data_IF_238521068401
#
_entry.id   IF_238521068401
#
_cell.length_a   1.000
_cell.length_b   1.000
_cell.length_c   1.000
_cell.angle_alpha   90.00
_cell.angle_beta   90.00
_cell.angle_gamma   90.00
#
_symmetry.space_group_name_H-M   'P 1'
#
loop_
_entity.id
_entity.type
_entity.pdbx_description
1 polymer ?
#
# COMPACT_ATOMS: atom_id res chain seq x y z
N UNK A 1 -9.49 -23.92 23.82
CA UNK A 1 -8.27 -23.93 23.10
C UNK A 1 -8.35 -23.24 21.70
N UNK A 2 -7.07 -22.42 21.56
CA UNK A 2 -7.41 -21.22 20.06
C UNK A 2 -6.90 -22.07 19.11
N UNK A 3 -7.64 -22.48 18.36
CA UNK A 3 -6.41 -23.11 16.80
C UNK A 3 -6.40 -22.41 16.02
N UNK A 4 -5.18 -22.22 15.26
CA UNK A 4 -5.02 -21.49 14.14
C UNK A 4 -5.76 -22.40 13.20
N UNK A 5 -6.19 -21.44 12.14
CA UNK A 5 -7.25 -21.65 11.06
C UNK A 5 -6.22 -22.00 10.18
N UNK A 6 -5.05 -21.68 10.05
CA UNK A 6 -3.91 -22.15 8.69
C UNK A 6 -2.62 -22.30 9.86
N UNK A 7 -2.42 -23.70 9.73
CA UNK A 7 -1.30 -23.83 10.46
C UNK A 7 -0.16 -23.75 9.16
N UNK A 8 -0.56 -24.69 8.16
CA UNK A 8 0.32 -24.06 6.86
C UNK A 8 0.41 -22.39 6.18
N UNK A 9 1.27 -22.28 5.85
CA UNK A 9 1.44 -20.09 5.72
C UNK A 9 2.96 -20.63 4.88
N UNK A 10 2.33 -19.62 3.49
CA UNK A 10 3.81 -19.62 2.86
C UNK A 10 4.06 -17.64 3.30
N UNK A 11 5.91 -17.93 3.27
CA UNK A 11 6.23 -16.45 3.44
C UNK A 11 6.20 -15.78 2.30
N UNK A 12 5.50 -14.26 1.86
CA UNK A 12 5.36 -13.60 0.93
C UNK A 12 6.94 -12.51 1.27
N UNK A 13 7.74 -12.36 2.26
CA UNK A 13 8.50 -11.83 2.95
C UNK A 13 8.94 -12.12 4.27
N UNK A 14 10.32 -12.12 4.17
CA UNK A 14 10.97 -11.73 5.66
C UNK A 14 12.25 -11.04 5.75
N UNK A 15 12.06 -10.00 6.73
CA UNK A 15 13.19 -9.02 6.99
C UNK A 15 14.07 -9.94 7.31
N UNK A 16 15.61 -9.73 6.20
CA UNK A 16 16.90 -10.47 6.61
C UNK A 16 17.41 -9.12 8.40
N UNK A 17 17.11 -8.13 8.42
CA UNK A 17 17.27 -6.85 9.54
C UNK A 17 16.48 -7.03 10.50
N UNK A 18 15.39 -8.02 11.15
CA UNK A 18 14.46 -7.42 11.80
C UNK A 18 14.40 -6.86 13.18
N UNK A 19 15.60 -6.44 13.24
CA UNK A 19 16.12 -5.31 14.17
C UNK A 19 16.05 -4.16 13.31
N UNK A 20 15.86 -3.54 12.49
CA UNK A 20 15.96 -2.28 12.22
C UNK A 20 15.00 -2.05 10.87
N UNK A 21 14.73 -3.44 10.11
CA UNK A 21 13.81 -3.27 9.18
C UNK A 21 12.76 -3.94 9.39
N UNK A 22 11.82 -3.37 9.60
CA UNK A 22 10.46 -3.95 10.16
C UNK A 22 9.56 -4.09 8.66
N UNK A 23 8.68 -4.98 8.71
CA UNK A 23 7.21 -5.17 7.82
C UNK A 23 6.03 -4.69 8.31
N UNK A 24 5.29 -3.55 7.00
CA UNK A 24 4.20 -3.35 7.80
C UNK A 24 3.28 -3.07 6.76
N UNK A 25 2.03 -2.84 7.14
CA UNK A 25 0.78 -3.03 6.43
C UNK A 25 0.73 -3.57 4.96
N UNK A 26 -0.17 -5.17 5.27
CA UNK A 26 0.11 -5.75 3.82
C UNK A 26 -1.49 -5.39 3.55
N UNK A 27 -1.54 -5.42 2.00
CA UNK A 27 -2.60 -5.70 0.91
C UNK A 27 -2.32 -6.73 0.11
N UNK A 28 -3.37 -7.05 -0.57
CA UNK A 28 -3.65 -7.81 -1.76
C UNK A 28 -4.73 -8.03 -2.84
N UNK A 29 -4.30 -8.51 -3.48
CA UNK A 29 -5.72 -8.74 -4.74
C UNK A 29 -5.28 -9.64 -5.62
N UNK A 30 -6.22 -10.26 -5.84
CA UNK A 30 -6.43 -11.63 -6.75
C UNK A 30 -6.72 -10.57 -8.48
N UNK A 31 -6.00 -10.85 -9.48
CA UNK A 31 -6.19 -10.12 -10.47
C UNK A 31 -7.23 -10.81 -11.27
N UNK A 32 -7.63 -10.70 -12.76
CA UNK A 32 -8.13 -11.06 -13.54
C UNK A 32 -7.70 -12.32 -14.00
N UNK A 33 -6.39 -12.46 -13.97
CA UNK A 33 -5.35 -13.72 -15.10
C UNK A 33 -5.58 -15.01 -13.54
N UNK A 34 -5.88 -14.46 -12.38
CA UNK A 34 -5.86 -15.26 -11.07
C UNK A 34 -4.08 -15.23 -10.79
N UNK A 35 -3.36 -14.10 -11.13
CA UNK A 35 -2.64 -13.75 -10.20
C UNK A 35 -2.44 -13.34 -9.13
N UNK A 36 -1.96 -13.20 -7.83
CA UNK A 36 -2.18 -12.87 -6.41
C UNK A 36 -1.00 -11.98 -6.68
N UNK A 37 -1.56 -11.04 -6.29
CA UNK A 37 -0.70 -9.64 -6.06
C UNK A 37 -0.21 -8.84 -4.51
N UNK A 38 0.47 -8.79 -4.03
CA UNK A 38 0.32 -8.51 -1.99
C UNK A 38 1.41 -7.04 -2.42
N UNK A 39 1.07 -6.40 -1.51
CA UNK A 39 2.05 -5.03 -1.15
C UNK A 39 1.92 -4.66 0.48
N UNK A 40 2.93 -4.27 0.79
CA UNK A 40 3.53 -3.92 1.74
C UNK A 40 4.52 -3.33 2.16
N UNK A 41 4.98 -2.17 3.18
CA UNK A 41 6.09 -1.46 2.95
C UNK A 41 7.18 -1.77 4.50
N UNK A 42 8.35 -1.83 3.95
CA UNK A 42 9.81 -1.63 4.79
C UNK A 42 9.16 -0.03 5.52
N UNK A 43 9.63 -0.04 6.85
CA UNK A 43 9.89 1.03 7.76
C UNK A 43 10.99 0.83 8.85
N UNK A 44 11.51 1.54 9.73
CA UNK A 44 12.47 1.52 10.73
C UNK A 44 13.70 2.19 10.54
N UNK A 45 14.80 2.09 11.28
CA UNK A 45 15.82 3.00 10.71
C UNK A 45 16.82 2.39 10.08
N UNK A 46 17.10 1.22 9.53
CA UNK A 46 17.41 0.64 8.80
C UNK A 46 16.99 0.66 7.54
N UNK A 47 16.33 0.68 7.28
CA UNK A 47 15.51 1.55 5.91
C UNK A 47 16.36 2.36 5.32
N UNK A 48 16.39 3.59 5.58
CA UNK A 48 17.45 4.78 4.84
C UNK A 48 18.69 4.16 4.42
N UNK A 49 19.36 2.81 4.45
CA UNK A 49 20.39 2.14 3.46
C UNK A 49 20.30 1.11 3.19
N UNK A 50 18.57 0.81 3.01
CA UNK A 50 18.46 -0.22 1.64
C UNK A 50 18.47 0.94 0.04
N UNK A 51 18.49 -0.08 -0.75
CA UNK A 51 18.75 0.33 -2.38
C UNK A 51 17.36 0.48 -2.81
N UNK A 52 16.89 1.72 -3.67
CA UNK A 52 15.36 1.69 -3.94
C UNK A 52 14.84 3.10 -3.41
N UNK A 53 13.81 3.65 -4.01
CA UNK A 53 12.67 4.19 -3.79
C UNK A 53 12.55 4.98 -2.02
N UNK A 54 12.90 6.00 -1.42
CA UNK A 54 12.03 6.02 -0.12
C UNK A 54 11.64 7.31 -0.22
N UNK A 55 9.92 7.00 0.46
CA UNK A 55 9.74 7.78 0.95
C UNK A 55 10.10 8.98 2.44
N UNK A 56 9.73 9.97 2.37
CA UNK A 56 10.57 10.58 3.61
C UNK A 56 8.91 11.09 4.13
N UNK A 57 9.10 11.31 5.78
CA UNK A 57 8.18 11.64 6.56
C UNK A 57 8.76 11.88 8.10
N UNK A 58 7.74 13.09 8.80
CA UNK A 58 8.13 13.32 10.05
C UNK A 58 9.73 13.80 9.98
N UNK A 59 9.70 14.97 8.73
CA UNK A 59 10.65 15.69 8.03
C UNK A 59 12.33 15.15 8.15
N UNK A 60 11.78 14.30 7.57
CA UNK A 60 13.22 13.18 6.94
C UNK A 60 13.98 12.70 8.45
N UNK A 61 13.44 12.43 9.01
CA UNK A 61 13.34 10.88 10.06
C UNK A 61 13.30 9.69 9.93
N UNK A 62 12.23 9.72 9.23
CA UNK A 62 11.25 8.08 9.25
C UNK A 62 11.42 7.66 7.34
N UNK A 63 11.79 6.83 7.23
CA UNK A 63 12.14 6.51 5.63
C UNK A 63 11.00 5.06 5.59
N UNK A 64 10.47 5.18 4.34
CA UNK A 64 10.01 3.74 4.26
C UNK A 64 9.69 3.58 2.67
N UNK A 65 9.57 2.24 2.37
CA UNK A 65 9.33 1.47 0.65
C UNK A 65 8.91 0.84 0.87
N UNK A 66 7.44 1.07 -0.09
CA UNK A 66 6.83 -0.16 -0.24
C UNK A 66 7.23 -1.15 -1.17
N UNK A 67 6.88 -2.24 -1.12
CA UNK A 67 7.18 -3.54 -1.66
C UNK A 67 5.83 -4.17 -2.70
N UNK A 68 5.76 -4.46 -3.89
CA UNK A 68 5.31 -4.94 -4.92
C UNK A 68 6.32 -6.50 -4.78
N UNK A 69 4.89 -7.60 -4.74
CA UNK A 69 5.42 -8.97 -4.69
C UNK A 69 4.08 -9.80 -5.22
N UNK A 70 4.66 -10.76 -6.38
CA UNK A 70 3.49 -11.71 -7.38
C UNK A 70 3.87 -12.91 -6.75
N UNK A 71 2.91 -13.55 -7.29
CA UNK A 71 2.56 -14.84 -7.28
C UNK A 71 1.55 -15.22 -8.50
N UNK A 72 2.42 -16.40 -9.47
CA UNK A 72 1.63 -17.05 -10.31
C UNK A 72 1.34 -18.30 -9.82
N UNK A 73 1.63 -19.25 -9.29
CA UNK A 73 1.37 -20.22 -8.19
C UNK A 73 -0.36 -20.44 -7.25
N UNK A 74 -0.84 -19.38 -7.22
CA UNK A 74 -1.74 -19.06 -5.75
C UNK A 74 -1.29 -19.03 -4.62
N UNK A 75 -0.31 -18.40 -4.44
CA UNK A 75 0.47 -18.24 -3.05
C UNK A 75 1.37 -19.12 -2.33
N UNK A 76 1.88 -20.19 -3.74
CA UNK A 76 2.98 -20.94 -3.51
C UNK A 76 4.38 -20.25 -3.36
N UNK A 77 4.54 -19.65 -4.29
CA UNK A 77 5.44 -18.92 -4.06
C UNK A 77 5.96 -17.25 -4.36
N UNK A 78 6.40 -16.87 -3.98
CA UNK A 78 6.40 -15.02 -4.07
C UNK A 78 7.73 -14.29 -4.95
N UNK A 79 7.33 -13.56 -5.63
CA UNK A 79 8.87 -12.78 -6.33
C UNK A 79 8.43 -11.37 -6.54
N UNK A 80 9.17 -10.77 -5.80
CA UNK A 80 9.27 -9.07 -6.00
C UNK A 80 9.68 -8.92 -7.44
N UNK A 81 8.58 -7.61 -7.70
CA UNK A 81 8.27 -6.79 -8.84
C UNK A 81 8.64 -5.39 -9.11
N UNK A 82 8.64 -4.85 -7.51
CA UNK A 82 8.87 -3.67 -7.42
C UNK A 82 9.05 -3.00 -6.25
N UNK A 83 9.54 -1.96 -6.25
CA UNK A 83 9.93 -0.95 -4.56
C UNK A 83 8.97 0.63 -5.17
N UNK A 84 8.50 1.10 -3.92
CA UNK A 84 8.20 2.43 -4.38
C UNK A 84 7.68 3.14 -3.09
N UNK A 85 8.68 4.79 -3.67
CA UNK A 85 8.37 5.99 -1.90
C UNK A 85 6.85 6.08 -1.34
N UNK A 86 6.49 5.53 -1.11
CA UNK A 86 4.82 5.69 -0.10
C UNK A 86 4.83 4.45 0.43
N UNK A 87 3.54 4.88 1.62
CA UNK A 87 3.49 3.61 2.31
C UNK A 87 1.98 3.77 2.70
N UNK A 88 1.41 2.48 3.49
CA UNK A 88 -0.17 2.07 3.58
C UNK A 88 -0.60 1.68 1.94
N UNK A 89 0.01 1.03 1.43
CA UNK A 89 -0.30 1.20 -0.25
C UNK A 89 -1.51 -0.40 0.06
N UNK A 90 -2.17 -0.29 -1.05
CA UNK A 90 -2.86 -1.61 -1.43
C UNK A 90 -3.05 -1.41 -2.37
N UNK A 91 -3.45 -2.84 -3.11
CA UNK A 91 -3.47 -2.89 -4.75
C UNK A 91 -4.61 -3.20 -4.86
N UNK A 92 -5.07 -3.04 -6.08
CA UNK A 92 -6.62 -3.07 -6.34
C UNK A 92 -7.03 -3.07 -8.13
N UNK A 93 -8.39 -3.58 -8.65
CA UNK A 93 -7.95 -3.46 -9.68
C UNK A 93 -9.20 -2.43 -10.66
N UNK A 94 -9.30 -1.84 -11.52
CA UNK A 94 -9.78 -0.99 -12.31
C UNK A 94 -9.83 -1.15 -13.48
N UNK A 95 -11.09 -0.96 -14.27
CA UNK A 95 -10.56 -0.73 -15.70
C UNK A 95 -9.91 -1.62 -16.24
N UNK A 96 -9.77 -2.88 -16.17
CA UNK A 96 -9.02 -3.61 -16.51
C UNK A 96 -7.48 -3.79 -16.28
N UNK A 97 -7.18 -2.90 -15.47
CA UNK A 97 -6.02 -2.36 -15.14
C UNK A 97 -5.70 -2.88 -13.10
N UNK A 98 -4.48 -2.92 -12.97
CA UNK A 98 -4.08 -3.07 -11.31
C UNK A 98 -2.94 -1.60 -11.17
N UNK A 99 -3.81 -1.04 -10.07
CA UNK A 99 -3.59 0.38 -9.02
C UNK A 99 -2.84 -0.22 -8.15
N UNK A 100 -1.90 0.68 -7.85
CA UNK A 100 -1.10 0.56 -6.04
C UNK A 100 -1.63 2.32 -5.46
N UNK A 101 -2.66 2.31 -4.39
CA UNK A 101 -3.03 3.62 -3.62
C UNK A 101 -2.25 3.72 -2.43
N UNK A 102 -1.64 4.89 -1.69
CA UNK A 102 -0.68 5.36 -0.72
C UNK A 102 -0.45 6.34 -0.48
N UNK A 103 0.42 6.52 0.55
CA UNK A 103 0.52 8.14 1.05
C UNK A 103 1.87 8.00 1.59
N UNK A 104 2.44 9.64 1.53
CA UNK A 104 3.97 9.51 1.96
C UNK A 104 3.83 11.41 2.34
N UNK A 105 2.43 11.70 2.75
CA UNK A 105 2.10 12.90 3.19
C UNK A 105 0.35 13.20 2.26
N UNK A 106 1.01 13.02 0.85
CA UNK A 106 -0.32 13.35 -0.08
C UNK A 106 -0.36 12.06 -0.64
N UNK A 107 -1.57 11.60 -0.99
CA UNK A 107 -2.02 10.61 -2.07
C UNK A 107 -1.17 10.19 -3.05
N UNK A 108 -0.63 9.25 -3.19
CA UNK A 108 0.10 8.70 -4.46
C UNK A 108 -0.45 7.42 -4.61
N UNK A 109 -0.49 7.43 -5.90
CA UNK A 109 -0.90 6.28 -7.25
C UNK A 109 0.28 5.69 -8.02
N UNK A 110 0.10 4.64 -8.09
CA UNK A 110 0.75 3.67 -9.36
C UNK A 110 0.24 2.62 -9.97
N UNK A 111 0.38 2.65 -11.30
CA UNK A 111 -0.30 1.73 -12.31
C UNK A 111 0.51 0.60 -12.72
N UNK A 112 -0.03 -0.57 -12.93
CA UNK A 112 0.45 -1.27 -14.19
C UNK A 112 -0.46 -1.92 -15.40
N UNK A 113 -0.18 -1.93 -16.20
CA UNK A 113 -0.90 -2.45 -17.63
C UNK A 113 -0.72 -4.05 -17.69
N UNK A 114 0.31 -4.55 -17.21
CA UNK A 114 0.82 -5.85 -17.43
C UNK A 114 0.70 -6.71 -16.23
N UNK A 115 -0.29 -6.57 -15.40
CA UNK A 115 -0.78 -7.72 -14.48
C UNK A 115 0.62 -7.62 -13.24
N UNK A 116 0.89 -5.87 -13.14
CA UNK A 116 1.69 -6.24 -11.73
C UNK A 116 3.70 -6.41 -12.29
N UNK A 117 3.83 -7.06 -13.26
CA UNK A 117 4.98 -6.75 -14.07
C UNK A 117 5.61 -5.98 -13.76
N UNK A 118 5.44 -4.64 -14.31
CA UNK A 118 6.04 -3.50 -14.50
C UNK A 118 4.81 -2.39 -14.28
N UNK A 119 5.42 -1.13 -13.39
CA UNK A 119 4.64 0.18 -12.81
C UNK A 119 4.94 1.07 -13.46
N UNK A 120 3.69 2.31 -13.57
CA UNK A 120 4.08 3.62 -13.97
C UNK A 120 5.04 4.35 -12.97
N UNK A 121 5.51 5.56 -13.28
CA UNK A 121 6.17 6.19 -11.79
C UNK A 121 5.25 6.31 -10.94
N UNK A 122 5.57 6.97 -9.55
CA UNK A 122 4.47 7.46 -8.95
C UNK A 122 3.93 8.89 -9.26
N UNK A 123 2.60 9.09 -9.35
CA UNK A 123 1.45 10.21 -9.53
C UNK A 123 1.15 10.60 -8.31
N UNK A 124 1.74 11.67 -8.03
CA UNK A 124 0.97 12.46 -6.63
C UNK A 124 -0.71 13.21 -7.07
N UNK A 125 -1.30 12.40 -6.46
CA UNK A 125 -3.09 12.95 -6.37
C UNK A 125 -3.67 14.41 -5.48
N UNK A 126 -3.02 14.00 -4.35
CA UNK A 126 -3.25 15.40 -3.77
C UNK A 126 -1.66 16.61 -3.25
N UNK A 127 -2.71 17.95 -2.95
CA UNK A 127 -0.91 18.78 -2.66
C UNK A 127 -1.14 19.16 -1.13
N UNK A 128 -0.49 18.93 -0.56
CA UNK A 128 0.26 19.63 0.83
C UNK A 128 -0.95 18.92 1.88
N UNK A 129 -1.76 17.60 1.69
CA UNK A 129 -2.50 17.15 2.65
C UNK A 129 -1.56 16.38 3.69
N UNK A 130 -2.58 15.57 4.70
CA UNK A 130 -1.99 14.84 5.27
C UNK A 130 -2.80 13.37 5.63
N UNK A 131 -2.40 12.41 4.82
CA UNK A 131 -3.49 10.98 4.99
C UNK A 131 -3.10 10.28 5.91
N UNK A 132 -4.05 9.38 6.53
CA UNK A 132 -3.92 8.47 7.36
C UNK A 132 -4.54 7.29 6.91
N UNK A 133 -4.24 5.93 7.26
CA UNK A 133 -5.13 5.18 7.07
C UNK A 133 -4.27 3.94 6.39
N UNK A 134 -4.16 2.72 7.34
CA UNK A 134 -3.67 1.53 7.30
C UNK A 134 -4.25 0.94 6.06
N UNK A 135 -3.92 -1.03 5.64
CA UNK A 135 -4.49 -1.40 5.10
C UNK A 135 -6.21 -1.68 4.94
N UNK A 136 -6.43 -0.58 4.76
CA UNK A 136 -8.28 -0.29 4.41
C UNK A 136 -8.50 -1.03 2.87
N UNK A 137 -10.02 -2.22 2.77
CA UNK A 137 -9.95 -2.79 1.92
C UNK A 137 -10.43 -1.97 0.81
N UNK A 138 -11.31 -2.32 -0.84
CA UNK A 138 -11.67 -1.53 -0.93
C UNK A 138 -12.70 -2.13 -1.62
N UNK A 139 -13.81 -1.52 -1.99
CA UNK A 139 -14.99 -2.41 -2.18
C UNK A 139 -15.95 -1.78 -3.78
N UNK A 140 -16.51 -2.87 -3.91
CA UNK A 140 -16.83 -2.84 -5.46
C UNK A 140 -18.47 -2.93 -5.43
N UNK A 141 -19.11 -1.55 -5.49
CA UNK A 141 -20.98 -1.69 -5.56
C UNK A 141 -21.01 -0.51 -6.60
N UNK A 142 -22.13 -0.67 -7.49
CA UNK A 142 -22.85 -0.38 -8.32
C UNK A 142 -22.12 0.49 -9.33
N UNK A 143 -21.22 -0.12 -9.72
CA UNK A 143 -20.48 0.14 -11.02
C UNK A 143 -19.21 1.29 -10.49
N UNK A 144 -18.92 1.22 -9.42
CA UNK A 144 -17.71 2.16 -8.34
C UNK A 144 -17.08 1.72 -7.10
N UNK A 145 -15.39 1.60 -7.16
CA UNK A 145 -15.14 1.08 -6.28
C UNK A 145 -14.91 2.36 -4.98
N UNK A 146 -14.86 1.80 -3.77
CA UNK A 146 -15.16 2.78 -2.92
C UNK A 146 -13.92 2.80 -2.03
N UNK A 147 -12.99 3.27 -1.08
CA UNK A 147 -11.94 3.55 -0.06
C UNK A 147 -12.06 4.29 0.65
N UNK A 148 -11.95 3.92 1.84
CA UNK A 148 -12.26 5.20 3.24
C UNK A 148 -11.01 5.56 3.72
N UNK A 149 -10.17 6.71 3.66
CA UNK A 149 -9.13 7.18 3.96
C UNK A 149 -9.39 8.10 5.47
N UNK A 150 -8.41 8.14 6.07
CA UNK A 150 -8.56 9.87 6.94
C UNK A 150 -7.48 10.92 6.52
N UNK A 151 -8.33 11.72 6.51
CA UNK A 151 -7.50 13.43 6.24
C UNK A 151 -7.28 13.59 7.79
N UNK A 152 -5.89 13.76 8.14
CA UNK A 152 -5.16 14.55 9.30
C UNK A 152 -5.85 16.18 8.81
N UNK A 153 -6.79 16.62 9.25
CA UNK A 153 -7.21 18.57 9.17
C UNK A 153 -6.63 19.10 10.42
N UNK A 154 -6.31 18.55 11.92
CA UNK A 154 -6.15 19.25 12.62
C UNK A 154 -4.61 18.77 12.82
N UNK A 155 -3.76 20.24 12.79
CA UNK A 155 -2.38 19.17 12.70
C UNK A 155 -1.38 20.27 14.05
N UNK A 156 -2.24 21.26 15.10
CA UNK A 156 -2.17 21.72 15.96
C UNK A 156 -2.04 20.38 17.33
N UNK A 157 -2.79 19.69 16.97
CA UNK A 157 -3.02 18.43 18.51
C UNK A 157 -1.54 17.69 18.63
N UNK A 158 -1.14 18.24 19.33
CA UNK A 158 -0.08 17.15 19.74
C UNK A 158 -0.02 16.11 21.27
N UNK A 159 0.48 14.87 20.86
CA UNK A 159 0.10 13.58 21.46
C UNK A 159 -0.84 13.40 19.94
N UNK A 160 -1.99 12.41 21.17
CA UNK A 160 -3.09 11.06 20.43
C UNK A 160 -3.59 11.56 18.74
N UNK A 161 -2.98 12.10 18.01
CA UNK A 161 -3.26 12.65 17.06
C UNK A 161 -4.52 12.22 15.80
N UNK A 162 -5.43 11.45 16.31
CA UNK A 162 -6.69 10.58 16.26
C UNK A 162 -7.48 11.45 16.29
N UNK A 163 -7.57 12.36 17.23
CA UNK A 163 -8.51 13.38 17.39
C UNK A 163 -8.57 14.71 15.86
N UNK A 164 -7.74 14.94 15.28
CA UNK A 164 -7.47 15.69 14.39
C UNK A 164 -7.96 14.49 12.78
N UNK A 165 -7.78 13.60 12.70
CA UNK A 165 -8.58 12.75 11.67
C UNK A 165 -9.96 13.08 11.47
N UNK A 166 -10.34 12.95 10.51
CA UNK A 166 -11.36 13.25 9.50
C UNK A 166 -11.68 12.25 8.49
N UNK A 167 -12.37 11.13 8.47
CA UNK A 167 -12.75 10.30 7.46
C UNK A 167 -13.43 10.55 6.02
N UNK A 168 -12.76 10.68 5.17
CA UNK A 168 -13.32 10.53 3.65
C UNK A 168 -13.41 9.25 3.01
N UNK A 169 -14.56 9.03 1.93
CA UNK A 169 -14.68 8.57 1.08
C UNK A 169 -14.29 8.55 -0.20
N UNK A 170 -13.26 8.24 -0.68
CA UNK A 170 -12.81 8.19 -1.99
C UNK A 170 -13.47 7.71 -3.21
N UNK A 171 -13.65 7.94 -3.91
CA UNK A 171 -15.10 7.23 -5.39
C UNK A 171 -14.37 7.23 -6.50
N UNK A 172 -14.20 5.90 -7.21
CA UNK A 172 -14.31 5.94 -8.36
C UNK A 172 -15.31 5.27 -9.57
N UNK A 173 -15.13 5.70 -10.35
CA UNK A 173 -15.95 4.35 -11.88
C UNK A 173 -14.86 3.57 -11.66
N UNK A 174 -15.53 2.35 -11.76
CA UNK A 174 -14.65 0.93 -12.04
C UNK A 174 -14.28 0.75 -13.32
N UNK A 175 -14.92 1.69 -14.19
CA UNK A 175 -14.84 1.54 -16.04
C UNK A 175 -14.03 2.84 -16.19
N UNK A 176 -13.57 3.73 -15.50
CA UNK A 176 -12.83 5.04 -16.43
C UNK A 176 -11.51 5.29 -15.50
N UNK A 177 -11.12 5.66 -16.47
CA UNK A 177 -9.50 6.32 -15.96
C UNK A 177 -9.61 7.75 -15.26
N UNK A 178 -10.23 8.83 -15.79
CA UNK A 178 -10.73 10.09 -15.67
C UNK A 178 -12.04 10.37 -15.00
#
# INVERSE_FOLDING_TARGET
>A
MMRALADDFEIVYRSERPQDVYCYTPGIVVTASRRVVATFDLGGAGVRDLLGPKGSRAGGTRFGMGMVYVSDDGGCSWAERNTFPFWHARPFTAGGRLYILGHAGDLMIMRSDDDGETWSAPVTLTSNMKWHGSSCNVHYANGYLYLALDERRDLAIEGWNTAGLAPRVLRARIDHDF
#
